data_IF_902172829318
#
_entry.id   IF_902172829318
#
_cell.length_a   1.000
_cell.length_b   1.000
_cell.length_c   1.000
_cell.angle_alpha   90.00
_cell.angle_beta   90.00
_cell.angle_gamma   90.00
#
_symmetry.space_group_name_H-M   'P 1'
#
loop_
_entity.id
_entity.type
_entity.pdbx_description
1 polymer ?
#
# COMPACT_ATOMS: atom_id res chain seq x y z
N UNK A 1 10.10 4.68 -30.24
CA UNK A 1 10.30 4.07 -28.67
C UNK A 1 11.24 4.62 -27.59
N UNK A 2 9.91 5.07 -26.67
CA UNK A 2 10.96 6.41 -25.66
C UNK A 2 12.06 4.54 -25.03
N UNK A 3 13.13 5.37 -25.13
CA UNK A 3 14.40 4.16 -24.11
C UNK A 3 13.69 4.46 -22.95
N UNK A 4 13.49 3.20 -21.91
CA UNK A 4 13.13 3.39 -20.85
C UNK A 4 14.30 4.14 -19.80
N UNK A 5 13.93 4.69 -19.28
CA UNK A 5 15.20 5.22 -18.22
C UNK A 5 15.51 4.34 -17.31
N UNK A 6 16.80 4.08 -16.91
CA UNK A 6 17.19 3.09 -15.95
C UNK A 6 16.31 3.14 -14.79
N UNK A 7 16.08 4.80 -14.27
CA UNK A 7 15.87 5.06 -13.00
C UNK A 7 14.16 6.12 -13.03
N UNK A 8 13.18 5.37 -13.34
CA UNK A 8 11.91 6.21 -13.64
C UNK A 8 11.25 6.90 -12.70
N UNK A 9 12.06 6.88 -11.76
CA UNK A 9 11.29 7.37 -10.70
C UNK A 9 12.52 7.94 -9.60
N UNK A 10 13.46 8.42 -10.59
CA UNK A 10 14.63 9.05 -10.00
C UNK A 10 14.48 10.62 -9.61
N UNK A 11 14.49 11.00 -7.61
CA UNK A 11 13.84 12.15 -7.29
C UNK A 11 12.84 12.13 -7.32
N UNK A 12 12.20 11.12 -7.05
CA UNK A 12 10.56 10.92 -6.47
C UNK A 12 10.75 10.00 -5.18
N UNK A 13 9.73 10.83 -4.03
CA UNK A 13 9.50 10.32 -2.56
C UNK A 13 8.25 9.48 -2.65
N UNK A 14 8.86 8.00 -2.19
CA UNK A 14 7.16 7.33 -2.01
C UNK A 14 7.40 6.97 -0.68
N UNK A 15 5.83 7.07 0.31
CA UNK A 15 5.76 6.46 0.95
C UNK A 15 5.07 5.30 1.25
N UNK A 16 5.81 4.34 2.00
CA UNK A 16 5.41 2.92 2.28
C UNK A 16 4.83 2.66 3.20
N UNK A 17 3.64 2.59 3.68
CA UNK A 17 2.64 2.04 5.13
C UNK A 17 2.65 0.76 5.27
N UNK A 18 3.06 0.13 6.52
CA UNK A 18 3.52 -1.72 6.30
C UNK A 18 4.42 -2.19 5.81
N UNK A 19 5.74 -1.10 5.62
CA UNK A 19 6.72 -1.46 4.78
C UNK A 19 7.52 -2.25 5.41
N UNK A 20 7.45 -2.85 6.81
CA UNK A 20 8.59 -3.79 7.66
C UNK A 20 8.60 -5.43 7.04
N UNK A 21 7.65 -5.88 6.42
CA UNK A 21 7.78 -7.01 5.85
C UNK A 21 6.66 -7.53 4.55
N UNK A 22 6.86 -8.57 4.08
CA UNK A 22 5.89 -8.98 2.94
C UNK A 22 5.69 -7.98 2.03
N UNK A 23 4.42 -7.74 1.60
CA UNK A 23 4.04 -6.44 -0.07
C UNK A 23 4.84 -5.78 0.25
N UNK A 24 4.70 -4.86 1.78
CA UNK A 24 5.16 -3.88 1.76
C UNK A 24 6.63 -3.79 1.65
N UNK A 25 7.23 -4.22 2.53
CA UNK A 25 8.81 -4.65 2.21
C UNK A 25 9.11 -4.99 0.93
N UNK A 26 8.33 -5.66 -0.14
CA UNK A 26 8.82 -5.96 -1.69
C UNK A 26 8.22 -4.63 -2.17
N UNK A 27 7.22 -4.36 -2.06
CA UNK A 27 7.00 -2.41 -3.10
C UNK A 27 7.83 -1.47 -3.04
N UNK A 28 8.49 -1.65 -1.49
CA UNK A 28 9.66 -0.80 -1.11
C UNK A 28 10.90 -0.61 -1.98
N UNK A 29 11.35 -1.89 -1.46
CA UNK A 29 12.33 -2.57 -2.53
C UNK A 29 12.30 -2.05 -3.71
N UNK A 30 10.83 -2.58 -4.24
CA UNK A 30 10.81 -2.30 -6.01
C UNK A 30 10.61 -0.83 -6.09
N UNK A 31 10.18 0.52 -5.82
CA UNK A 31 10.46 1.40 -6.07
C UNK A 31 11.60 2.69 -5.90
N UNK A 32 12.64 1.98 -4.61
CA UNK A 32 13.64 2.11 -4.54
C UNK A 32 14.60 1.57 -5.80
N UNK A 33 14.64 0.33 -6.39
CA UNK A 33 15.44 0.15 -7.10
C UNK A 33 15.36 0.62 -8.74
N UNK A 34 13.37 1.14 -8.87
CA UNK A 34 13.04 2.25 -9.79
C UNK A 34 14.30 3.53 -9.58
N UNK A 35 14.53 3.78 -8.47
CA UNK A 35 15.16 5.45 -8.24
C UNK A 35 14.86 6.28 -7.33
N UNK A 36 13.24 5.99 -6.56
CA UNK A 36 12.57 6.80 -5.65
C UNK A 36 13.39 6.47 -3.68
N UNK A 37 13.30 7.84 -3.48
CA UNK A 37 13.40 7.60 -2.44
C UNK A 37 12.53 7.06 -1.54
N UNK A 38 12.34 5.93 -0.75
CA UNK A 38 11.27 4.97 -0.27
C UNK A 38 11.30 5.81 1.63
N UNK A 39 10.09 6.34 1.74
CA UNK A 39 9.74 6.44 2.99
C UNK A 39 8.91 5.28 3.86
N UNK A 40 9.67 4.46 5.05
CA UNK A 40 9.14 3.63 5.34
C UNK A 40 8.54 3.33 5.94
N UNK A 41 7.08 3.13 6.51
CA UNK A 41 6.23 3.61 7.69
C UNK A 41 5.69 2.12 8.20
N UNK A 42 5.87 2.16 9.77
CA UNK A 42 4.91 1.09 10.53
C UNK A 42 5.59 1.30 11.85
N UNK A 43 4.93 0.18 12.96
CA UNK A 43 5.41 0.44 14.07
C UNK A 43 6.38 -0.36 14.82
N UNK A 44 6.86 -1.33 14.01
CA UNK A 44 8.25 -2.00 14.53
C UNK A 44 9.01 -1.48 13.62
N UNK A 45 10.32 -0.95 14.30
CA UNK A 45 11.25 -0.08 14.35
C UNK A 45 12.33 -1.17 13.39
N UNK A 46 12.81 -2.62 13.86
CA UNK A 46 13.13 -3.80 13.53
C UNK A 46 13.19 -3.67 12.38
N UNK A 47 11.75 -4.39 11.60
CA UNK A 47 11.19 -4.78 10.62
C UNK A 47 11.36 -3.64 9.59
N UNK A 48 11.51 -2.42 9.61
CA UNK A 48 11.94 -1.16 8.92
C UNK A 48 13.11 -1.19 8.57
N UNK A 49 14.15 -1.67 9.57
CA UNK A 49 15.46 -1.29 9.44
C UNK A 49 16.08 -2.17 8.82
N UNK A 50 15.46 -3.61 8.65
CA UNK A 50 15.53 -4.71 7.80
C UNK A 50 15.70 -4.28 6.23
N UNK A 51 14.21 -4.04 5.69
CA UNK A 51 14.30 -3.48 4.89
C UNK A 51 14.69 -2.34 4.83
N UNK A 52 15.18 -1.37 5.00
CA UNK A 52 15.93 -0.61 4.63
C UNK A 52 17.61 -1.38 4.71
N UNK A 53 18.07 -1.56 5.20
CA UNK A 53 19.12 -2.31 5.48
C UNK A 53 19.42 -3.34 3.97
N UNK A 54 17.89 -4.15 3.33
CA UNK A 54 18.11 -4.40 1.87
C UNK A 54 18.00 -3.54 0.99
N UNK A 55 17.47 -2.42 1.01
CA UNK A 55 17.45 -0.96 -0.01
C UNK A 55 18.50 -0.64 -0.22
N UNK A 56 19.78 -0.32 0.83
CA UNK A 56 20.86 -0.17 1.10
C UNK A 56 21.65 -1.24 0.23
N UNK A 57 21.77 -2.26 0.55
CA UNK A 57 22.49 -3.03 0.06
C UNK A 57 22.53 -3.15 -1.22
N UNK A 58 21.02 -3.13 -1.86
CA UNK A 58 21.34 -3.11 -3.51
C UNK A 58 21.41 -1.58 -4.41
N UNK A 59 21.59 -0.44 -3.24
CA UNK A 59 22.34 0.97 -4.12
C UNK A 59 21.22 1.81 -3.90
N UNK A 60 19.74 1.51 -3.60
CA UNK A 60 18.43 2.10 -3.30
C UNK A 60 18.98 3.44 -1.98
N UNK A 61 17.61 4.23 -1.60
CA UNK A 61 17.47 5.11 -0.56
C UNK A 61 16.46 4.69 -0.16
N UNK A 62 16.47 5.01 1.50
CA UNK A 62 15.03 4.54 2.10
C UNK A 62 15.16 5.33 3.60
N UNK A 63 14.11 5.83 3.99
CA UNK A 63 14.18 6.29 5.15
C UNK A 63 12.98 5.97 6.26
N UNK A 64 13.83 5.75 7.80
CA UNK A 64 12.66 4.81 8.58
C UNK A 64 11.94 6.13 9.29
N UNK A 65 10.84 5.74 9.13
CA UNK A 65 9.70 6.44 10.05
C UNK A 65 8.89 5.53 10.56
N UNK A 66 8.74 5.55 12.20
CA UNK A 66 8.15 4.65 13.34
C UNK A 66 6.43 5.72 12.97
N UNK A 67 5.26 5.14 12.15
CA UNK A 67 3.90 4.90 11.88
C UNK A 67 2.95 4.45 12.69
N UNK A 68 2.03 4.70 13.31
CA UNK A 68 0.70 3.86 13.61
C UNK A 68 -0.29 4.55 12.93
N UNK A 69 -0.49 3.95 11.73
CA UNK A 69 -1.60 4.76 10.55
C UNK A 69 -3.07 4.33 11.47
N UNK A 70 -3.30 3.93 12.74
CA UNK A 70 -4.94 3.95 13.68
C UNK A 70 -4.77 5.34 14.09
N UNK A 71 -3.77 6.12 14.29
CA UNK A 71 -3.31 7.25 14.96
C UNK A 71 -3.12 8.53 14.04
N UNK A 72 -4.10 9.17 14.22
CA UNK A 72 -3.93 10.84 12.79
C UNK A 72 -2.78 11.41 13.51
N UNK A 73 -2.41 11.67 14.73
CA UNK A 73 -1.09 12.36 15.04
C UNK A 73 -0.14 11.51 14.52
N UNK A 74 0.23 10.69 14.26
CA UNK A 74 1.41 9.80 14.02
C UNK A 74 1.48 9.92 12.45
N UNK A 75 0.11 9.75 11.58
CA UNK A 75 0.40 10.01 10.25
C UNK A 75 0.49 11.61 9.91
N UNK A 76 0.45 11.95 10.61
CA UNK A 76 0.32 14.11 10.37
C UNK A 76 1.73 13.87 10.68
N UNK A 77 2.20 13.55 12.20
CA UNK A 77 3.78 13.77 12.15
C UNK A 77 4.92 13.15 11.20
N UNK A 78 4.49 12.16 10.24
CA UNK A 78 5.11 11.27 8.88
C UNK A 78 4.98 12.38 8.19
N UNK A 79 3.36 12.85 7.60
CA UNK A 79 3.88 13.98 6.76
C UNK A 79 4.58 14.95 6.80
N UNK A 80 4.15 15.78 7.78
CA UNK A 80 5.05 17.45 8.63
C UNK A 80 6.74 16.65 8.20
N UNK A 81 7.04 15.21 8.33
CA UNK A 81 8.33 14.91 8.43
C UNK A 81 8.91 15.16 6.94
N UNK A 82 8.05 14.52 5.76
CA UNK A 82 8.06 14.13 4.81
C UNK A 82 8.51 15.78 4.40
N UNK A 83 7.54 16.41 4.68
CA UNK A 83 7.76 17.68 3.51
C UNK A 83 8.55 18.70 4.12
N UNK A 84 9.49 18.22 5.76
CA UNK A 84 10.51 19.07 5.95
C UNK A 84 11.66 18.78 5.19
N UNK A 85 11.44 17.26 5.56
CA UNK A 85 13.06 16.37 4.60
C UNK A 85 12.99 15.98 3.64
N UNK A 86 11.93 16.53 2.14
CA UNK A 86 12.03 16.28 1.18
C UNK A 86 10.99 17.20 0.30
N UNK A 87 10.13 18.14 1.03
CA UNK A 87 9.71 18.82 0.26
C UNK A 87 8.40 18.55 -0.50
N UNK A 88 8.42 17.46 -0.76
CA UNK A 88 7.47 16.42 -1.86
C UNK A 88 7.03 15.16 -1.37
N UNK A 89 5.49 14.80 -1.73
CA UNK A 89 5.35 12.97 -1.49
C UNK A 89 4.35 13.07 -3.00
N UNK A 90 5.84 12.29 -3.69
CA UNK A 90 4.83 11.84 -5.45
C UNK A 90 4.19 10.31 -4.93
N UNK A 91 4.33 9.73 -4.54
CA UNK A 91 3.85 7.84 -4.36
C UNK A 91 3.61 7.89 -2.96
N UNK A 92 1.98 7.71 -2.58
CA UNK A 92 1.86 7.18 -0.83
C UNK A 92 1.64 5.64 -1.58
N UNK A 93 1.78 4.63 -0.86
CA UNK A 93 1.41 3.19 -0.75
C UNK A 93 0.40 3.14 0.33
N UNK A 94 -0.57 2.60 0.33
CA UNK A 94 -1.39 2.35 1.45
C UNK A 94 -1.64 0.53 1.34
N UNK A 95 -0.37 -0.14 2.27
CA UNK A 95 -0.03 -0.66 2.03
C UNK A 95 -0.82 -1.97 3.86
N UNK A 96 -0.23 -1.04 4.92
CA UNK A 96 -0.41 -1.53 5.54
C UNK A 96 -2.10 -2.09 6.50
N UNK A 97 -2.30 -3.21 6.49
CA UNK A 97 -3.43 -3.89 7.11
C UNK A 97 -3.07 -4.86 7.97
N UNK A 98 -4.16 -5.32 7.91
CA UNK A 98 -4.76 -6.67 9.31
C UNK A 98 -5.71 -7.62 8.60
N UNK A 99 -5.78 -8.91 9.16
CA UNK A 99 -7.09 -9.43 8.88
C UNK A 99 -7.34 -10.70 10.48
N UNK A 100 -8.93 -10.78 10.18
CA UNK A 100 -9.07 -11.86 11.22
C UNK A 100 -10.24 -12.68 10.05
N UNK A 101 -9.87 -13.72 10.33
CA UNK A 101 -10.51 -14.98 9.56
C UNK A 101 -11.02 -15.76 10.70
N UNK A 102 -10.96 -15.92 11.65
CA UNK A 102 -11.20 -17.05 12.80
C UNK A 102 -12.24 -17.82 12.96
N UNK A 103 -13.30 -16.33 12.62
CA UNK A 103 -14.80 -16.66 13.56
C UNK A 103 -15.84 -16.18 12.29
N UNK A 104 -16.84 -16.48 12.81
CA UNK A 104 -17.73 -16.25 11.77
C UNK A 104 -18.67 -14.72 12.46
N UNK A 105 -19.12 -14.11 11.42
CA UNK A 105 -19.44 -12.33 12.13
C UNK A 105 -20.28 -12.40 13.65
N UNK A 106 -21.17 -13.57 13.74
CA UNK A 106 -21.75 -12.89 14.80
C UNK A 106 -20.98 -13.57 16.30
N UNK A 107 -19.82 -13.74 16.46
CA UNK A 107 -18.96 -14.39 17.01
C UNK A 107 -17.73 -13.80 16.98
N UNK A 108 -17.88 -12.71 15.95
CA UNK A 108 -16.33 -11.47 16.49
C UNK A 108 -16.16 -10.60 17.51
N UNK A 109 -15.66 -10.60 17.92
CA UNK A 109 -15.20 -9.32 19.20
C UNK A 109 -15.60 -8.39 18.68
N UNK A 110 -16.14 -7.62 19.25
CA UNK A 110 -16.28 -5.87 18.99
C UNK A 110 -14.65 -5.64 18.72
N UNK A 111 -13.64 -5.84 19.63
CA UNK A 111 -12.44 -5.06 19.53
C UNK A 111 -12.08 -5.02 18.14
N UNK A 112 -12.32 -6.76 17.57
CA UNK A 112 -11.36 -7.55 16.67
C UNK A 112 -12.50 -6.51 15.14
N UNK A 113 -13.50 -6.17 15.42
CA UNK A 113 -13.85 -5.32 14.32
C UNK A 113 -13.39 -3.97 14.50
N UNK A 114 -13.07 -3.27 15.18
CA UNK A 114 -12.36 -2.39 15.32
C UNK A 114 -10.96 -1.96 14.64
N UNK A 115 -10.44 -2.90 15.19
CA UNK A 115 -9.26 -3.04 15.26
C UNK A 115 -8.95 -3.01 13.47
N UNK A 116 -9.62 -4.12 13.54
CA UNK A 116 -9.58 -3.72 11.61
C UNK A 116 -9.76 -2.90 10.91
N UNK A 117 -11.19 -2.67 10.72
CA UNK A 117 -11.79 -1.15 10.29
C UNK A 117 -10.52 -0.02 10.71
N UNK A 118 -10.60 0.03 11.84
CA UNK A 118 -9.58 1.27 12.15
C UNK A 118 -7.80 1.16 11.14
N UNK A 119 -7.55 -0.38 10.95
CA UNK A 119 -6.34 -0.46 10.56
C UNK A 119 -6.76 -0.19 8.95
N UNK A 120 -7.22 -1.08 8.29
CA UNK A 120 -7.54 -1.47 7.05
C UNK A 120 -8.51 -0.14 5.99
N UNK A 121 -8.98 0.78 6.64
CA UNK A 121 -10.08 1.54 6.39
C UNK A 121 -9.90 3.12 6.66
N UNK A 122 -9.56 3.36 7.63
CA UNK A 122 -9.69 4.58 8.93
C UNK A 122 -8.39 5.08 8.54
N UNK A 123 -7.12 4.22 8.65
CA UNK A 123 -5.74 4.44 8.44
C UNK A 123 -5.69 4.80 7.50
N UNK A 124 -6.04 4.28 6.09
CA UNK A 124 -5.82 4.72 4.68
C UNK A 124 -6.54 6.24 4.28
N UNK A 125 -7.52 6.67 4.97
CA UNK A 125 -8.13 7.88 5.31
C UNK A 125 -6.99 8.67 5.88
N UNK A 126 -6.62 8.93 6.79
CA UNK A 126 -5.59 9.67 7.49
C UNK A 126 -4.47 9.63 7.21
N UNK A 127 -3.70 8.60 5.95
CA UNK A 127 -2.80 8.76 5.18
C UNK A 127 -3.23 9.50 3.69
N UNK A 128 -4.13 9.29 3.26
CA UNK A 128 -4.64 10.38 2.28
C UNK A 128 -4.91 12.10 2.38
N UNK A 129 -5.86 12.20 3.90
CA UNK A 129 -5.67 13.34 4.30
C UNK A 129 -4.64 13.63 4.45
N UNK A 130 -3.73 13.30 4.81
CA UNK A 130 -2.09 13.85 5.47
C UNK A 130 -1.67 14.04 4.27
N UNK A 131 -1.27 13.20 3.47
CA UNK A 131 -0.45 13.77 2.06
C UNK A 131 -0.69 14.20 0.83
N UNK A 132 -2.15 14.00 0.58
CA UNK A 132 -2.77 14.41 -0.65
C UNK A 132 -2.85 16.28 -0.31
N UNK A 133 -2.78 17.13 0.15
CA UNK A 133 -2.28 18.48 0.29
C UNK A 133 -1.10 18.65 -0.69
N UNK A 134 -0.27 17.98 -0.59
CA UNK A 134 1.32 18.05 -0.82
C UNK A 134 1.14 17.62 -2.46
N UNK A 135 0.64 16.92 -2.23
CA UNK A 135 0.29 16.06 -4.13
C UNK A 135 -0.85 17.24 -4.66
N UNK A 136 -1.59 17.84 -4.42
CA UNK A 136 -2.33 19.29 -4.39
C UNK A 136 -1.77 20.22 -5.11
N UNK A 137 -0.49 20.90 -4.30
CA UNK A 137 0.23 21.47 -4.10
C UNK A 137 1.10 21.27 -5.67
N UNK A 138 1.82 20.56 -5.50
CA UNK A 138 2.31 20.08 -6.97
C UNK A 138 1.63 19.67 -8.29
N UNK A 139 0.70 19.43 -8.18
CA UNK A 139 -0.18 18.82 -9.10
C UNK A 139 -0.20 17.65 -9.87
N UNK A 140 0.68 17.20 -8.86
CA UNK A 140 1.07 15.60 -9.71
C UNK A 140 0.93 14.21 -8.08
N UNK A 141 0.85 13.03 -8.36
CA UNK A 141 1.37 13.01 -7.53
C UNK A 141 0.13 11.21 -8.17
N UNK A 142 0.61 9.84 -7.26
CA UNK A 142 -0.09 8.69 -7.48
C UNK A 142 -0.24 7.71 -5.94
N UNK A 143 -1.72 7.69 -5.63
CA UNK A 143 -1.93 7.02 -4.42
C UNK A 143 -2.59 5.32 -5.04
N UNK A 144 -1.65 4.45 -4.30
CA UNK A 144 -1.61 3.34 -4.28
C UNK A 144 -2.18 2.51 -3.59
N UNK A 145 -3.63 2.29 -3.60
CA UNK A 145 -4.20 1.01 -1.87
C UNK A 145 -3.97 -0.36 -2.38
N UNK A 146 -3.60 -0.83 -1.43
CA UNK A 146 -3.51 -2.50 -1.54
C UNK A 146 -4.61 -3.05 -0.64
N UNK A 147 -5.63 -3.17 -1.62
CA UNK A 147 -7.06 -4.23 -1.21
C UNK A 147 -6.73 -5.37 -1.15
N UNK A 148 -7.65 -6.45 -1.72
CA UNK A 148 -8.03 -7.97 -1.78
C UNK A 148 -8.81 -8.02 -2.94
N UNK A 149 -8.87 -9.58 -3.44
CA UNK A 149 -9.71 -10.02 -3.74
C UNK A 149 -10.85 -10.03 -2.57
N UNK A 150 -11.06 -9.95 -1.56
CA UNK A 150 -11.89 -10.25 -0.69
C UNK A 150 -12.75 -8.62 -0.55
N UNK A 151 -12.36 -7.62 -1.11
CA UNK A 151 -13.34 -6.49 -1.73
C UNK A 151 -13.85 -6.68 -2.70
N UNK A 152 -14.02 -7.91 -3.38
CA UNK A 152 -14.93 -8.38 -4.50
C UNK A 152 -15.83 -9.07 -4.27
N UNK A 153 -15.26 -10.34 -3.64
CA UNK A 153 -15.72 -11.38 -3.41
C UNK A 153 -16.22 -12.15 -1.75
N UNK A 154 -16.83 -12.98 -1.66
CA UNK A 154 -17.40 -13.34 -0.19
C UNK A 154 -16.36 -13.95 0.24
N UNK A 155 -15.98 -13.75 1.38
CA UNK A 155 -15.15 -14.53 2.45
C UNK A 155 -15.83 -15.08 3.40
N UNK A 156 -16.57 -16.28 3.51
CA UNK A 156 -16.81 -16.78 4.89
C UNK A 156 -15.64 -16.52 6.09
N UNK A 157 -15.94 -16.20 7.42
CA UNK A 157 -15.65 -15.96 8.17
C UNK A 157 -14.52 -14.79 8.06
N UNK A 158 -14.56 -13.94 7.20
CA UNK A 158 -13.51 -12.99 7.00
C UNK A 158 -14.46 -11.58 6.68
N UNK A 159 -15.58 -11.69 6.72
CA UNK A 159 -16.80 -10.57 6.68
C UNK A 159 -15.98 -9.35 7.55
N UNK A 160 -15.37 -9.09 8.31
CA UNK A 160 -14.96 -7.20 8.47
C UNK A 160 -13.69 -7.18 7.67
N UNK A 161 -13.24 -8.44 7.45
CA UNK A 161 -12.07 -8.12 6.37
C UNK A 161 -12.94 -7.78 5.26
N UNK A 162 -13.65 -8.39 4.60
CA UNK A 162 -14.19 -8.26 3.33
C UNK A 162 -14.86 -6.74 3.48
N UNK A 163 -15.39 -6.50 4.58
CA UNK A 163 -16.31 -5.26 4.42
C UNK A 163 -15.21 -3.94 4.46
N UNK A 164 -13.97 -4.11 5.38
CA UNK A 164 -12.86 -3.05 5.12
C UNK A 164 -12.52 -3.08 3.48
N UNK A 165 -12.31 -3.91 3.31
CA UNK A 165 -11.42 -3.92 1.59
C UNK A 165 -12.78 -3.27 0.47
N UNK A 166 -14.24 -3.75 0.76
CA UNK A 166 -15.05 -3.46 -0.13
C UNK A 166 -15.16 -1.62 0.19
N UNK A 167 -15.03 -1.23 1.54
CA UNK A 167 -14.83 0.22 2.25
C UNK A 167 -13.59 0.81 1.11
N UNK A 168 -12.56 0.01 1.40
CA UNK A 168 -11.53 0.75 1.13
C UNK A 168 -11.83 0.91 -1.02
N UNK A 169 -11.92 0.09 -1.45
CA UNK A 169 -12.57 -0.09 -3.11
C UNK A 169 -13.72 1.26 -3.24
N UNK A 170 -14.93 1.16 -2.60
CA UNK A 170 -15.74 2.65 -2.56
C UNK A 170 -14.48 3.69 -2.35
N UNK A 171 -13.79 3.89 -1.21
CA UNK A 171 -13.32 5.27 -0.71
C UNK A 171 -12.02 5.35 -2.06
N UNK A 172 -11.78 4.12 -2.82
CA UNK A 172 -10.36 4.51 -3.49
C UNK A 172 -11.52 5.28 -4.85
N UNK A 173 -12.63 4.85 -5.61
CA UNK A 173 -13.08 5.03 -6.56
C UNK A 173 -13.64 6.34 -6.27
N UNK A 174 -14.07 7.20 -4.95
CA UNK A 174 -14.31 8.36 -4.56
C UNK A 174 -13.47 9.47 -4.65
N UNK A 175 -12.60 8.91 -4.17
CA UNK A 175 -11.01 9.77 -3.84
C UNK A 175 -10.36 10.22 -5.57
N UNK A 176 -10.42 9.02 -6.24
CA UNK A 176 -9.94 8.80 -7.64
C UNK A 176 -10.39 10.51 -8.45
N UNK A 177 -11.56 10.60 -8.17
CA UNK A 177 -12.45 11.55 -8.78
C UNK A 177 -12.83 12.95 -8.38
N UNK A 178 -12.52 12.68 -7.33
CA UNK A 178 -12.29 14.26 -6.45
C UNK A 178 -10.61 15.02 -6.63
N UNK A 179 -9.98 13.79 -6.51
CA UNK A 179 -8.82 14.47 -6.65
C UNK A 179 -8.04 14.46 -7.96
N UNK A 180 -8.72 13.87 -9.44
CA UNK A 180 -8.86 13.61 -10.75
C UNK A 180 -8.18 15.42 -11.22
N UNK A 181 -8.94 16.57 -10.89
CA UNK A 181 -8.82 17.91 -11.13
C UNK A 181 -7.24 18.13 -10.89
N UNK A 182 -6.66 17.87 -9.67
CA UNK A 182 -5.75 18.06 -9.58
C UNK A 182 -4.20 17.30 -9.88
N UNK A 183 -4.45 16.15 -11.22
CA UNK A 183 -3.63 15.58 -12.18
C UNK A 183 -3.32 14.41 -10.66
N UNK A 184 -3.94 14.31 -10.04
CA UNK A 184 -3.13 13.08 -8.96
C UNK A 184 -4.26 11.64 -9.31
N UNK A 185 -3.61 10.51 -9.25
CA UNK A 185 -3.87 9.26 -10.26
C UNK A 185 -3.95 8.48 -8.69
N UNK A 186 -5.13 7.82 -8.54
CA UNK A 186 -5.37 6.91 -6.84
C UNK A 186 -5.76 5.64 -7.48
N UNK A 187 -4.83 4.30 -7.59
CA UNK A 187 -5.36 3.20 -8.23
C UNK A 187 -5.52 2.23 -6.72
N UNK A 188 -6.43 1.33 -7.23
CA UNK A 188 -6.34 -0.44 -6.41
C UNK A 188 -5.93 -1.13 -6.66
N UNK A 189 -5.08 -2.05 -6.07
CA UNK A 189 -4.93 -3.38 -6.39
C UNK A 189 -5.79 -4.69 -5.24
N UNK A 190 -5.95 -5.40 -5.77
CA UNK A 190 -6.67 -6.45 -5.53
C UNK A 190 -6.29 -8.01 -5.34
N UNK A 191 -5.24 -7.93 -4.73
CA UNK A 191 -4.68 -9.30 -4.97
C UNK A 191 -5.39 -10.18 -4.22
N UNK A 192 -5.12 -11.68 -5.12
CA UNK A 192 -5.42 -13.20 -4.34
C UNK A 192 -4.55 -13.39 -3.41
N UNK A 193 -4.50 -14.44 -2.85
CA UNK A 193 -4.02 -15.06 -1.76
C UNK A 193 -2.45 -14.68 -2.04
N UNK A 194 -1.95 -13.81 -1.19
CA UNK A 194 -0.49 -13.58 -1.73
C UNK A 194 0.29 -14.84 0.01
N UNK A 195 1.85 -14.87 -0.62
CA UNK A 195 2.21 -15.76 0.65
C UNK A 195 2.88 -15.10 1.55
N UNK A 196 2.73 -14.53 2.53
CA UNK A 196 2.57 -13.78 3.74
C UNK A 196 2.34 -14.18 4.62
N UNK A 197 2.62 -13.64 5.95
CA UNK A 197 2.29 -13.89 7.29
C UNK A 197 0.48 -13.45 7.71
N UNK A 198 -0.22 -12.09 6.93
CA UNK A 198 -1.26 -12.10 6.86
C UNK A 198 -2.76 -13.39 6.14
N UNK A 199 -1.62 -13.55 5.11
CA UNK A 199 -2.93 -15.04 4.56
C UNK A 199 -2.85 -16.04 5.00
N UNK A 200 -3.99 -16.38 5.34
CA UNK A 200 -4.14 -17.85 6.04
C UNK A 200 -3.30 -19.26 5.30
N UNK A 201 -2.78 -19.82 5.68
CA UNK A 201 -1.82 -20.90 4.81
C UNK A 201 -2.40 -22.25 4.51
N UNK A 202 -3.17 -22.76 5.75
CA UNK A 202 -3.85 -24.08 5.92
C UNK A 202 -4.34 -24.44 4.58
N UNK A 203 -3.99 -25.52 4.22
CA UNK A 203 -4.81 -25.89 2.97
C UNK A 203 -4.35 -25.56 1.65
N UNK A 204 -3.43 -24.11 1.81
CA UNK A 204 -2.97 -24.01 0.27
C UNK A 204 -1.34 -24.21 -0.04
N UNK A 205 -0.97 -24.36 -1.02
CA UNK A 205 0.37 -24.50 -1.27
C UNK A 205 0.57 -23.30 -1.86
N UNK A 206 1.96 -22.99 -1.38
CA UNK A 206 3.00 -21.57 -0.81
C UNK A 206 3.58 -21.34 -2.45
N UNK A 207 3.59 -22.71 -3.15
CA UNK A 207 4.56 -22.28 -5.01
C UNK A 207 3.23 -21.66 -5.82
N UNK A 208 1.57 -22.15 -5.51
CA UNK A 208 0.55 -21.73 -6.16
C UNK A 208 0.58 -20.46 -5.41
N UNK A 209 0.65 -19.35 -4.64
CA UNK A 209 0.16 -18.54 -4.06
C UNK A 209 1.03 -17.71 -4.72
N UNK A 210 0.32 -16.67 -5.16
CA UNK A 210 1.34 -14.83 -5.71
C UNK A 210 2.04 -14.84 -4.06
N UNK A 211 3.83 -14.27 -4.71
CA UNK A 211 4.26 -13.69 -4.30
C UNK A 211 4.47 -12.36 -4.03
N UNK A 212 5.03 -11.48 -2.46
CA UNK A 212 4.83 -9.89 -2.56
C UNK A 212 5.47 -9.68 -3.69
N UNK A 213 6.31 -9.97 -4.35
CA UNK A 213 6.94 -9.46 -5.83
C UNK A 213 6.06 -9.48 -6.69
N UNK A 214 5.09 -10.01 -6.63
CA UNK A 214 4.22 -9.64 -8.00
C UNK A 214 3.27 -8.52 -7.36
N UNK A 215 2.84 -8.87 -6.22
CA UNK A 215 2.07 -7.19 -6.19
C UNK A 215 3.57 -5.87 -6.56
N UNK A 216 4.16 -5.88 -6.21
CA UNK A 216 5.40 -5.43 -6.15
C UNK A 216 5.67 -4.43 -7.66
N UNK A 217 5.74 -5.54 -8.68
CA UNK A 217 5.64 -4.76 -10.15
C UNK A 217 4.59 -4.77 -10.34
N UNK A 218 3.60 -4.69 -9.96
CA UNK A 218 2.13 -4.05 -10.26
C UNK A 218 1.95 -2.65 -9.66
N UNK A 219 2.36 -2.87 -8.48
CA UNK A 219 2.60 -1.67 -8.09
C UNK A 219 4.16 -0.58 -9.29
N UNK A 220 4.82 -1.01 -9.62
CA UNK A 220 5.60 -0.23 -10.23
C UNK A 220 5.13 -0.19 -11.64
N UNK A 221 4.67 -1.07 -12.10
CA UNK A 221 3.89 -0.85 -13.53
C UNK A 221 2.63 0.42 -13.56
N UNK A 222 2.25 0.65 -12.24
CA UNK A 222 1.12 1.63 -12.29
C UNK A 222 1.74 2.83 -12.05
N UNK A 223 2.78 3.15 -11.14
CA UNK A 223 3.76 4.62 -10.91
C UNK A 223 4.26 5.30 -12.45
N UNK A 224 4.53 4.00 -13.34
CA UNK A 224 5.61 3.92 -14.15
C UNK A 224 4.80 4.73 -15.45
N UNK A 225 3.59 4.56 -15.80
CA UNK A 225 2.50 4.76 -16.49
C UNK A 225 2.78 6.18 -17.62
N UNK A 226 2.76 6.50 -18.20
CA UNK A 226 2.39 7.77 -18.96
C UNK A 226 1.50 8.64 -17.91
N UNK A 227 1.68 9.94 -18.24
CA UNK A 227 1.20 11.35 -17.47
C UNK A 227 -0.07 11.45 -17.68
N UNK A 228 -0.44 10.72 -18.96
CA UNK A 228 -1.93 11.12 -19.30
C UNK A 228 -2.79 10.19 -18.92
N UNK A 229 -2.50 8.89 -18.71
CA UNK A 229 -3.33 7.39 -18.13
C UNK A 229 -2.71 6.99 -16.99
N UNK A 230 -3.88 6.09 -16.30
CA UNK A 230 -3.41 5.43 -15.35
C UNK A 230 -4.62 4.25 -15.02
N UNK A 231 -4.03 3.46 -14.80
CA UNK A 231 -4.80 2.12 -14.36
C UNK A 231 -5.40 2.15 -12.81
N UNK A 232 -7.14 2.59 -13.00
CA UNK A 232 -7.63 2.62 -11.87
C UNK A 232 -7.33 1.25 -10.89
N UNK A 233 -7.98 0.10 -11.19
CA UNK A 233 -8.18 -1.34 -10.50
C UNK A 233 -7.06 -2.27 -11.14
N UNK A 234 -6.59 -2.92 -10.34
CA UNK A 234 -6.09 -4.36 -11.20
C UNK A 234 -6.12 -5.47 -9.94
N UNK A 235 -7.22 -6.19 -10.31
CA UNK A 235 -7.18 -8.02 -10.02
C UNK A 235 -6.02 -8.50 -10.07
N UNK A 236 -5.62 -9.22 -8.85
CA UNK A 236 -4.01 -10.04 -9.38
C UNK A 236 -4.14 -11.15 -8.93
N UNK A 237 -4.57 -12.62 -9.37
CA UNK A 237 -4.68 -13.61 -8.91
C UNK A 237 -3.55 -13.89 -9.57
N UNK A 238 -3.15 -15.66 -8.70
CA UNK A 238 -2.67 -16.81 -8.97
C UNK A 238 -2.73 -17.55 -10.30
N UNK A 239 -2.02 -17.85 -11.04
CA UNK A 239 -2.53 -18.88 -12.20
C UNK A 239 -2.97 -19.84 -11.94
N UNK A 240 -2.66 -20.23 -11.07
CA UNK A 240 -3.25 -22.33 -10.02
C UNK A 240 -3.75 -21.59 -8.95
N UNK A 241 -5.42 -22.35 -8.40
CA UNK A 241 -5.75 -22.09 -7.38
C UNK A 241 -4.49 -22.58 -6.01
N UNK A 242 -4.64 -21.35 -5.29
CA UNK A 242 -3.24 -22.66 -4.19
C UNK A 242 -4.63 -22.98 -3.54
#
# INVERSE_FOLDING_TARGET
MRKASQNPLQGQVAIVTGAGRGIGSAIARELAGLGAVTVLCGRGSKLLEETAKLIADSGGQAKVVACDVTDLSSVESVAARVKRDFGRADILVNNAGIGSFASPLHQLPPDSWEKVMNTNLRGVYYCIRSFAPMMIDARSGHIVNISSLAGKNALPNGAVYSASKWGLNGLSYSVAEELRSHNIRVSVICPGSVHTKLSPHEGKDPQKMLQPEDVAHVVAMLVTQAPQSFVSEVLLRPTLKP
#
